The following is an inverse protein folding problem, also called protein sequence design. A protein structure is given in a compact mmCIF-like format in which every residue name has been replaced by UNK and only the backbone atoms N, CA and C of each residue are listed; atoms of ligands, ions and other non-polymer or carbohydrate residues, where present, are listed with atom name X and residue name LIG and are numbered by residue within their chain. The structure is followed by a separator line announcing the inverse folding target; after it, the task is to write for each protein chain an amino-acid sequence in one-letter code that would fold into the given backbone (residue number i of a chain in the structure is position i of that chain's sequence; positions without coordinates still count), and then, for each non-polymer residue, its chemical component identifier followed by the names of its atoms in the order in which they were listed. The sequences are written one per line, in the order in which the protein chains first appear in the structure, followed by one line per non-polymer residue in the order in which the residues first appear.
data_IF_104277289501
#
_entry.id   IF_104277289501
#
_cell.length_a   1.000
_cell.length_b   1.000
_cell.length_c   1.000
_cell.angle_alpha   90.00
_cell.angle_beta   90.00
_cell.angle_gamma   90.00
#
_symmetry.space_group_name_H-M   'P 1'
#
loop_
_entity.id
_entity.type
_entity.pdbx_description
1 polymer ?
#
# COMPACT_ATOMS: atom_id res chain seq x y z
N UNK A 1 -22.49 -4.43 -5.49
CA UNK A 1 -21.57 -3.85 -4.82
C UNK A 1 -21.38 -4.26 -3.41
N UNK A 2 -19.76 -4.57 -3.48
CA UNK A 2 -19.22 -5.62 -2.48
C UNK A 2 -18.37 -4.37 -1.63
N UNK A 3 -18.54 -4.64 -0.55
CA UNK A 3 -17.47 -3.93 0.57
C UNK A 3 -16.64 -4.82 0.53
N UNK A 4 -15.11 -4.16 0.89
CA UNK A 4 -13.51 -4.51 1.36
C UNK A 4 -13.38 -4.18 2.23
N UNK A 5 -12.61 -4.55 3.63
CA UNK A 5 -11.70 -4.05 3.93
C UNK A 5 -10.32 -4.90 4.64
N UNK A 6 -9.56 -4.49 4.09
CA UNK A 6 -7.97 -4.97 4.19
C UNK A 6 -6.57 -3.17 5.25
N UNK A 7 -7.63 -2.67 5.65
CA UNK A 7 -6.84 -1.19 6.10
C UNK A 7 -6.77 -0.81 5.15
N UNK A 8 -5.16 0.23 4.90
CA UNK A 8 -5.08 0.99 4.36
C UNK A 8 -4.50 -0.35 2.75
N UNK A 9 -4.68 -1.81 2.97
CA UNK A 9 -4.01 -2.35 1.90
C UNK A 9 -4.88 -2.69 0.77
N UNK A 10 -6.44 -2.07 0.76
CA UNK A 10 -7.71 -2.09 0.18
C UNK A 10 -7.36 -1.38 -1.57
N UNK A 11 -6.77 -0.62 -1.59
CA UNK A 11 -6.36 -0.60 -3.15
C UNK A 11 -6.14 -1.93 -3.99
N UNK A 12 -5.05 -2.51 -3.51
CA UNK A 12 -4.59 -3.17 -4.12
C UNK A 12 -5.51 -4.78 -3.85
N UNK A 13 -6.33 -5.00 -2.63
CA UNK A 13 -7.31 -6.10 -2.70
C UNK A 13 -8.54 -5.88 -3.43
N UNK A 14 -9.07 -4.92 -3.62
CA UNK A 14 -9.92 -4.37 -4.70
C UNK A 14 -9.40 -4.51 -6.08
N UNK A 15 -8.58 -4.03 -6.41
CA UNK A 15 -8.14 -4.20 -7.86
C UNK A 15 -7.76 -5.71 -8.26
N UNK A 16 -7.47 -6.03 -7.16
CA UNK A 16 -6.97 -8.06 -7.24
C UNK A 16 -8.82 -8.85 -7.44
N UNK A 17 -9.78 -8.09 -6.29
CA UNK A 17 -10.98 -8.94 -6.36
C UNK A 17 -11.50 -8.72 -7.55
N UNK A 18 -11.04 -7.44 -8.76
CA UNK A 18 -11.85 -6.46 -9.36
C UNK A 18 -11.76 -7.63 -10.80
N UNK A 19 -10.68 -7.59 -10.65
CA UNK A 19 -9.59 -8.65 -11.29
C UNK A 19 -10.09 -10.62 -11.94
N UNK A 20 -10.06 -10.90 -10.41
CA UNK A 20 -10.67 -11.66 -10.60
C UNK A 20 -12.23 -12.23 -10.99
N UNK A 21 -13.10 -11.18 -10.69
CA UNK A 21 -14.40 -11.34 -11.31
C UNK A 21 -14.69 -11.31 -12.74
N UNK A 22 -13.33 -10.38 -12.88
CA UNK A 22 -13.75 -9.88 -14.54
C UNK A 22 -13.30 -11.24 -14.96
N UNK A 23 -11.62 -12.31 -14.67
CA UNK A 23 -11.77 -13.18 -15.62
C UNK A 23 -12.67 -14.29 -15.18
N UNK A 24 -13.41 -14.26 -13.84
CA UNK A 24 -14.45 -15.45 -13.82
C UNK A 24 -15.62 -15.54 -14.46
N UNK A 25 -15.84 -13.90 -15.85
CA UNK A 25 -16.79 -13.72 -16.22
C UNK A 25 -18.05 -12.91 -15.37
N UNK A 26 -18.28 -12.33 -13.95
CA UNK A 26 -18.92 -11.78 -13.76
C UNK A 26 -19.29 -10.56 -13.60
N UNK A 27 -18.81 -9.30 -14.76
CA UNK A 27 -19.38 -8.51 -15.41
C UNK A 27 -18.00 -8.24 -16.47
N UNK A 28 -18.06 -7.07 -17.21
CA UNK A 28 -18.21 -6.47 -18.51
C UNK A 28 -16.79 -5.76 -18.05
N UNK A 29 -17.49 -5.01 -16.55
CA UNK A 29 -17.09 -3.27 -16.40
C UNK A 29 -16.69 -3.59 -14.57
N UNK A 30 -15.22 -3.46 -14.08
CA UNK A 30 -15.84 -3.61 -12.82
C UNK A 30 -14.99 -2.67 -12.42
N UNK A 31 -15.50 -1.60 -11.20
CA UNK A 31 -14.89 -0.81 -10.40
C UNK A 31 -14.16 -1.22 -9.49
N UNK A 32 -12.78 -0.89 -8.94
CA UNK A 32 -12.38 -0.87 -7.81
C UNK A 32 -11.85 0.44 -7.29
N UNK A 33 -12.34 0.47 -6.19
CA UNK A 33 -12.35 2.09 -5.45
C UNK A 33 -11.59 2.13 -3.87
N UNK A 34 -11.18 3.22 -3.36
CA UNK A 34 -11.12 3.30 -1.84
C UNK A 34 -10.77 4.98 -1.87
N UNK A 35 -10.91 4.95 -0.38
CA UNK A 35 -10.60 6.42 -0.33
C UNK A 35 -10.42 6.83 1.51
N UNK A 36 -9.73 7.46 1.96
CA UNK A 36 -9.41 7.96 3.52
C UNK A 36 -9.99 9.82 3.65
N UNK A 37 -9.95 9.37 4.63
CA UNK A 37 -10.32 11.07 5.15
C UNK A 37 -9.61 11.14 6.59
N UNK A 38 -9.11 12.32 7.03
CA UNK A 38 -8.37 12.62 7.99
C UNK A 38 -9.25 12.55 9.13
N UNK A 39 -10.34 12.81 8.91
CA UNK A 39 -11.43 13.01 10.06
C UNK A 39 -12.57 11.66 10.28
N UNK A 40 -12.50 10.38 9.34
CA UNK A 40 -12.93 9.26 9.95
C UNK A 40 -12.26 8.70 10.67
N UNK A 41 -12.40 6.73 10.58
CA UNK A 41 -11.91 5.97 11.63
C UNK A 41 -10.78 5.91 12.18
N UNK A 42 -9.77 6.33 11.16
CA UNK A 42 -8.16 6.22 11.13
C UNK A 42 -8.12 7.15 12.20
N UNK A 43 -8.66 8.63 12.32
CA UNK A 43 -8.58 9.01 13.25
C UNK A 43 -8.04 8.62 14.61
N UNK A 44 -8.61 8.20 15.39
CA UNK A 44 -8.37 7.45 16.82
C UNK A 44 -6.92 7.06 16.93
N UNK A 45 -6.18 6.05 16.02
CA UNK A 45 -4.94 5.90 16.04
C UNK A 45 -3.78 7.00 15.58
N UNK A 46 -4.40 8.29 14.95
CA UNK A 46 -3.35 9.09 14.55
C UNK A 46 -2.94 10.07 15.93
N UNK A 47 -1.74 10.45 16.05
CA UNK A 47 -1.60 11.39 17.35
C UNK A 47 -2.06 12.51 17.15
N UNK A 48 -2.66 12.72 18.34
CA UNK A 48 -3.94 13.43 18.23
C UNK A 48 -3.42 14.97 18.11
N UNK A 49 -3.30 15.59 17.51
CA UNK A 49 -2.69 17.51 17.05
C UNK A 49 -3.32 18.41 17.77
N UNK A 50 -4.61 17.94 18.67
CA UNK A 50 -5.31 18.74 19.36
C UNK A 50 -4.16 18.88 20.56
N UNK A 51 -3.74 17.85 21.65
CA UNK A 51 -2.62 17.91 22.29
C UNK A 51 -1.47 19.12 21.96
N UNK A 52 -1.06 19.50 20.94
CA UNK A 52 0.30 20.68 20.35
C UNK A 52 1.24 19.97 20.84
N UNK A 53 1.56 19.16 21.54
CA UNK A 53 2.62 18.79 21.72
C UNK A 53 3.37 18.12 20.03
N UNK A 54 4.78 17.79 20.41
CA UNK A 54 5.88 17.40 19.18
C UNK A 54 5.10 16.12 19.07
N UNK A 55 4.86 15.80 17.69
CA UNK A 55 4.91 14.25 17.50
C UNK A 55 6.20 13.59 17.39
N UNK A 56 5.50 12.35 17.59
CA UNK A 56 6.83 11.65 17.13
C UNK A 56 7.76 11.21 15.48
N UNK A 57 8.55 11.08 15.51
CA UNK A 57 9.35 10.93 13.81
C UNK A 57 8.72 10.11 13.05
N UNK A 58 8.07 8.97 13.84
CA UNK A 58 7.57 7.48 13.42
C UNK A 58 6.14 8.33 12.53
N UNK A 59 5.37 8.62 13.57
CA UNK A 59 4.29 9.32 13.18
C UNK A 59 3.95 9.36 11.46
N UNK A 60 3.16 8.87 11.15
CA UNK A 60 2.48 9.38 9.77
C UNK A 60 1.13 10.37 9.72
N UNK A 61 0.65 10.76 8.73
CA UNK A 61 -0.70 11.53 8.59
C UNK A 61 -1.65 10.99 7.66
N UNK A 62 -2.84 11.25 7.78
CA UNK A 62 -3.55 10.10 7.10
C UNK A 62 -3.95 11.13 6.12
N UNK A 63 -3.59 10.36 4.19
CA UNK A 63 -3.97 11.06 3.35
C UNK A 63 -5.50 11.19 3.24
N UNK A 64 -6.31 12.46 3.10
CA UNK A 64 -7.39 12.53 2.31
C UNK A 64 -7.59 12.71 1.20
N UNK A 65 -7.98 11.89 0.23
CA UNK A 65 -8.24 11.43 -1.00
C UNK A 65 -8.74 9.88 -1.20
N UNK A 66 -9.10 9.75 -2.47
CA UNK A 66 -9.50 8.71 -3.36
C UNK A 66 -9.13 8.22 -4.60
N UNK A 67 -8.98 7.06 -4.51
CA UNK A 67 -8.69 6.71 -6.23
C UNK A 67 -9.52 5.47 -6.69
N UNK A 68 -10.15 5.35 -8.30
CA UNK A 68 -10.87 4.22 -8.75
C UNK A 68 -10.35 4.06 -9.73
N UNK A 69 -10.59 2.81 -10.13
CA UNK A 69 -10.10 2.17 -11.83
C UNK A 69 -11.33 1.38 -12.15
N UNK A 70 -11.36 1.81 -13.63
CA UNK A 70 -12.65 0.99 -14.25
C UNK A 70 -11.77 -0.26 -14.93
N UNK A 71 -11.84 -1.79 -14.57
CA UNK A 71 -11.01 -2.63 -15.31
C UNK A 71 -11.96 -3.36 -16.33
N UNK A 72 -11.83 -3.68 -17.12
CA UNK A 72 -12.69 -4.15 -18.65
C UNK A 72 -11.26 -5.76 -19.11
N UNK A 73 -12.37 -5.97 -19.95
CA UNK A 73 -11.75 -7.13 -20.57
C UNK A 73 -10.78 -7.36 -21.85
N UNK A 74 -10.59 -6.12 -22.75
CA UNK A 74 -10.23 -5.49 -23.69
C UNK A 74 -9.41 -3.89 -23.75
N UNK A 75 -8.27 -4.07 -24.54
CA UNK A 75 -8.74 -2.01 -24.53
C UNK A 75 -6.96 -1.94 -24.82
N UNK A 76 -6.69 -1.03 -25.57
CA UNK A 76 -4.90 -0.82 -25.18
C UNK A 76 -4.87 0.33 -23.92
N UNK A 77 -4.66 -0.42 -22.84
CA UNK A 77 -4.46 0.06 -21.36
C UNK A 77 -3.69 -0.79 -20.93
N UNK A 78 -2.77 -0.77 -19.42
CA UNK A 78 -2.08 -1.27 -18.64
C UNK A 78 -3.04 -2.44 -17.95
N UNK A 79 -2.49 -3.44 -18.00
CA UNK A 79 -3.15 -4.69 -17.63
C UNK A 79 -2.56 -5.13 -16.25
N UNK A 80 -4.04 -5.90 -15.40
CA UNK A 80 -3.36 -6.57 -14.41
C UNK A 80 -3.13 -7.89 -14.83
N UNK A 81 -1.76 -8.43 -14.29
CA UNK A 81 -0.92 -9.46 -15.02
C UNK A 81 -0.85 -10.44 -14.20
N UNK A 82 -0.67 -9.70 -12.90
CA UNK A 82 -0.47 -10.91 -11.45
C UNK A 82 -1.06 -10.21 -10.29
N UNK A 83 -1.84 -11.08 -9.69
CA UNK A 83 -2.22 -10.85 -8.30
C UNK A 83 -1.59 -11.69 -7.19
N UNK A 84 -1.32 -11.31 -6.12
CA UNK A 84 -0.71 -11.99 -4.94
C UNK A 84 -1.35 -11.59 -3.42
N UNK A 85 -1.82 -12.27 -3.20
CA UNK A 85 -3.12 -12.16 -1.88
C UNK A 85 -2.04 -12.64 -1.23
N UNK A 86 -1.68 -11.75 -0.12
CA UNK A 86 -0.17 -11.71 1.18
C UNK A 86 -1.50 -12.27 2.47
N UNK A 87 -0.69 -12.57 3.63
CA UNK A 87 -0.89 -13.51 4.52
C UNK A 87 -0.76 -12.45 6.22
N UNK A 88 -2.01 -12.28 6.78
CA UNK A 88 -1.89 -11.14 7.83
C UNK A 88 -0.50 -11.76 8.82
N UNK A 89 0.45 -11.07 9.44
CA UNK A 89 1.79 -11.01 10.05
C UNK A 89 1.54 -9.99 11.08
N UNK A 90 2.32 -10.56 12.23
CA UNK A 90 2.44 -10.13 13.17
C UNK A 90 3.51 -10.31 14.02
N UNK A 91 4.26 -9.10 14.04
CA UNK A 91 6.20 -9.33 14.58
C UNK A 91 5.86 -8.96 15.96
N UNK A 92 4.43 -8.50 16.79
CA UNK A 92 4.72 -8.34 18.31
C UNK A 92 4.78 -6.37 18.64
N UNK A 93 4.46 -5.92 17.22
CA UNK A 93 4.46 -4.45 17.55
C UNK A 93 3.76 -3.95 17.92
N UNK A 94 3.73 -2.89 18.64
CA UNK A 94 2.34 -2.47 19.93
C UNK A 94 2.45 -0.93 19.28
N UNK A 95 3.24 -0.21 19.07
CA UNK A 95 3.43 1.38 18.35
C UNK A 95 2.41 1.55 17.73
N UNK A 96 1.12 2.48 17.83
CA UNK A 96 0.68 3.13 17.19
C UNK A 96 0.73 4.22 16.15
N UNK A 97 1.93 4.59 16.99
CA UNK A 97 2.62 6.03 16.14
C UNK A 97 3.51 5.21 15.08
N UNK A 98 4.15 3.71 15.11
CA UNK A 98 4.92 3.00 14.35
C UNK A 98 4.26 1.81 13.32
N UNK A 99 3.45 2.62 12.44
CA UNK A 99 2.48 1.81 11.59
C UNK A 99 3.11 0.99 10.84
N UNK A 100 4.35 1.82 10.33
CA UNK A 100 5.27 1.12 9.09
C UNK A 100 6.58 -0.19 9.67
N UNK A 101 6.75 -0.11 10.85
CA UNK A 101 7.28 -1.15 11.57
C UNK A 101 6.53 -2.20 11.47
N UNK A 102 4.97 -1.95 11.68
CA UNK A 102 3.90 -3.07 12.25
C UNK A 102 3.57 -3.61 10.90
N UNK A 103 3.87 -2.91 9.36
CA UNK A 103 3.25 -3.05 8.10
C UNK A 103 4.54 -3.61 7.56
N UNK A 104 5.57 -3.09 7.93
CA UNK A 104 6.88 -4.04 7.01
C UNK A 104 6.74 -5.10 6.41
N UNK A 105 7.23 -6.22 7.50
CA UNK A 105 6.77 -7.35 7.76
C UNK A 105 5.86 -8.26 6.70
N UNK A 106 4.75 -8.03 6.24
CA UNK A 106 3.52 -7.80 5.71
C UNK A 106 4.31 -7.75 4.42
N UNK A 107 4.42 -6.56 4.06
CA UNK A 107 4.53 -6.29 2.77
C UNK A 107 5.65 -6.97 2.12
N UNK A 108 6.92 -7.36 2.92
CA UNK A 108 7.86 -8.49 3.03
C UNK A 108 7.72 -9.28 2.13
N UNK A 109 7.21 -10.02 3.17
CA UNK A 109 6.56 -11.19 3.14
C UNK A 109 5.25 -11.58 1.81
N UNK A 110 4.38 -10.44 1.52
CA UNK A 110 4.19 -10.16 0.23
C UNK A 110 5.02 -10.16 -1.18
N UNK A 111 6.02 -9.27 -1.02
CA UNK A 111 7.12 -9.43 -2.10
C UNK A 111 7.97 -10.46 -2.67
N UNK A 112 8.29 -11.01 -1.74
CA UNK A 112 9.02 -12.22 -1.51
C UNK A 112 8.34 -12.98 -2.40
N UNK A 113 7.06 -13.92 -1.69
CA UNK A 113 6.00 -14.43 -2.40
C UNK A 113 5.82 -14.33 -3.99
N UNK A 114 5.38 -13.00 -3.97
CA UNK A 114 5.07 -12.93 -5.24
C UNK A 114 6.43 -13.00 -6.28
N UNK A 115 7.32 -12.73 -5.69
CA UNK A 115 8.59 -12.95 -6.99
C UNK A 115 9.62 -14.64 -6.90
N UNK A 116 9.17 -15.43 -6.06
CA UNK A 116 8.85 -16.71 -5.54
C UNK A 116 8.20 -17.14 -6.71
N UNK A 117 6.85 -17.32 -6.62
CA UNK A 117 5.39 -17.85 -7.35
C UNK A 117 5.60 -17.50 -8.60
N UNK A 118 6.16 -16.17 -8.79
CA UNK A 118 5.68 -15.95 -10.42
C UNK A 118 7.05 -16.20 -10.91
N UNK A 119 8.38 -16.50 -10.79
CA UNK A 119 9.62 -16.42 -11.07
C UNK A 119 10.18 -15.18 -11.50
N UNK A 120 9.53 -14.12 -10.59
CA UNK A 120 10.28 -12.89 -11.30
C UNK A 120 10.86 -12.00 -10.64
N UNK A 121 11.80 -11.28 -10.85
CA UNK A 121 12.45 -10.38 -9.38
C UNK A 121 12.81 -8.35 -9.92
N UNK A 122 13.04 -8.18 -8.95
CA UNK A 122 13.06 -6.60 -8.89
C UNK A 122 13.33 -5.64 -10.10
N UNK A 123 14.33 -6.55 -10.80
CA UNK A 123 14.56 -6.22 -12.01
C UNK A 123 13.24 -6.19 -13.33
N UNK A 124 12.33 -7.14 -13.13
CA UNK A 124 11.13 -7.09 -14.02
C UNK A 124 10.39 -6.17 -14.06
N UNK A 125 10.35 -5.03 -13.00
CA UNK A 125 9.65 -4.47 -12.69
C UNK A 125 10.39 -2.76 -13.06
N UNK A 126 9.78 -1.60 -13.25
CA UNK A 126 10.07 -0.08 -13.57
C UNK A 126 10.02 0.70 -12.11
N UNK A 127 9.07 -0.10 -11.78
CA UNK A 127 8.66 0.65 -10.54
C UNK A 127 7.89 -0.39 -9.20
N UNK A 128 8.43 -0.88 -8.54
CA UNK A 128 7.87 -1.43 -7.14
C UNK A 128 7.70 -0.19 -6.11
N UNK A 129 6.07 -0.52 -5.88
CA UNK A 129 5.54 0.74 -5.12
C UNK A 129 4.83 -0.19 -3.73
N UNK A 130 5.09 0.03 -2.59
CA UNK A 130 4.40 0.15 -1.42
C UNK A 130 3.17 1.41 -1.36
N UNK A 131 2.48 0.57 -0.43
CA UNK A 131 1.07 1.60 -0.45
C UNK A 131 1.28 2.43 0.65
N UNK A 132 1.64 2.66 2.19
CA UNK A 132 1.84 3.61 3.07
C UNK A 132 2.61 3.05 4.13
N UNK A 133 3.71 2.34 3.74
CA UNK A 133 4.87 1.92 5.32
C UNK A 133 5.69 3.54 5.42
N UNK A 134 5.51 4.25 4.89
CA UNK A 134 6.06 5.82 4.88
C UNK A 134 7.86 4.95 4.68
N UNK A 135 8.47 6.67 5.42
CA UNK A 135 9.98 6.42 5.09
C UNK A 135 10.33 5.11 6.10
N UNK A 136 9.93 5.15 7.76
CA UNK A 136 10.62 4.10 7.90
C UNK A 136 10.22 2.67 7.99
N UNK A 137 9.24 1.98 7.34
CA UNK A 137 8.91 1.16 6.96
C UNK A 137 9.36 0.27 5.87
N UNK A 138 9.40 1.94 4.96
CA UNK A 138 10.27 1.51 3.58
C UNK A 138 12.04 1.25 4.13
N UNK A 139 12.21 1.58 5.19
CA UNK A 139 14.14 1.01 5.15
C UNK A 139 13.90 -0.04 5.71
N UNK A 140 13.03 -0.25 6.20
CA UNK A 140 12.95 -1.85 6.89
C UNK A 140 12.58 -2.51 5.94
N UNK A 141 11.61 -2.69 5.15
CA UNK A 141 11.45 -3.17 4.13
C UNK A 141 12.66 -3.62 2.55
N UNK A 142 13.53 -2.39 2.36
CA UNK A 142 14.38 -2.66 2.16
C UNK A 142 15.30 -3.28 2.44
N UNK A 143 15.75 -3.02 3.58
CA UNK A 143 16.58 -3.90 4.74
C UNK A 143 16.33 -5.51 4.71
N UNK A 144 15.16 -6.00 5.02
CA UNK A 144 14.69 -7.68 5.26
C UNK A 144 14.71 -7.78 3.98
N UNK A 145 14.37 -7.12 2.79
CA UNK A 145 14.20 -8.00 1.27
C UNK A 145 15.80 -8.24 0.53
N UNK A 146 16.31 -6.96 1.29
CA UNK A 146 18.08 -7.64 0.86
C UNK A 146 18.54 -8.74 1.61
N UNK A 147 18.36 -9.06 2.46
CA UNK A 147 18.16 -10.56 3.47
C UNK A 147 17.69 -11.70 2.78
N UNK A 148 16.49 -11.57 2.00
CA UNK A 148 16.16 -12.74 1.31
C UNK A 148 17.06 -12.85 -0.28
N UNK A 149 17.79 -11.63 -0.33
CA UNK A 149 18.58 -12.10 -1.54
C UNK A 149 17.95 -11.00 -2.75
N UNK A 150 16.97 -10.04 -2.42
CA UNK A 150 16.34 -9.25 -3.27
C UNK A 150 16.90 -7.66 -3.09
N UNK A 151 17.71 -7.26 -4.28
CA UNK A 151 18.02 -5.90 -3.95
C UNK A 151 17.07 -4.83 -5.01
N UNK A 152 16.16 -4.43 -4.42
CA UNK A 152 14.66 -3.16 -4.74
C UNK A 152 15.78 -1.13 -4.76
N UNK A 153 16.74 -1.35 -4.56
CA UNK A 153 16.93 -0.01 -4.33
C UNK A 153 17.01 1.12 -5.34
N UNK A 154 17.11 0.44 -6.40
CA UNK A 154 17.10 1.22 -7.37
C UNK A 154 15.58 1.60 -8.01
N UNK A 155 14.52 0.76 -7.76
CA UNK A 155 13.10 1.29 -8.29
C UNK A 155 12.19 0.91 -7.44
N UNK A 156 12.59 1.36 -6.02
CA UNK A 156 11.28 0.94 -4.60
C UNK A 156 11.18 2.33 -4.23
N UNK A 157 9.62 2.74 -4.36
CA UNK A 157 9.34 3.75 -3.68
C UNK A 157 8.49 3.21 -2.83
N UNK A 158 8.24 4.02 -1.85
CA UNK A 158 6.45 3.94 -1.02
C UNK A 158 5.62 5.09 -1.47
N UNK A 159 4.46 4.85 -1.67
CA UNK A 159 3.32 5.95 -1.61
C UNK A 159 3.00 7.36 -0.43
N UNK A 160 3.01 6.29 0.79
CA UNK A 160 3.59 7.47 2.07
C UNK A 160 4.74 8.63 2.09
N UNK A 161 5.74 8.45 1.41
CA UNK A 161 6.61 8.41 1.84
C UNK A 161 7.16 9.66 0.74
N UNK A 162 6.21 9.54 -0.37
CA UNK A 162 6.34 10.75 -2.08
C UNK A 162 4.76 11.26 -1.45
N UNK A 163 3.91 11.21 -1.07
CA UNK A 163 2.58 11.29 -1.47
C UNK A 163 3.13 13.57 -0.26
N UNK A 164 3.61 13.44 0.35
CA UNK A 164 4.04 14.79 0.22
C UNK A 164 5.24 15.43 0.61
N UNK A 165 5.03 16.58 0.70
CA UNK A 165 6.50 17.75 0.57
C UNK A 165 7.27 17.47 2.23
N UNK A 166 7.77 17.31 2.57
CA UNK A 166 8.22 16.90 3.23
C UNK A 166 9.32 18.24 4.07
N UNK A 167 9.43 18.97 3.48
CA UNK A 167 9.99 19.97 4.04
C UNK A 167 9.37 21.43 3.96
N UNK A 168 8.83 21.41 3.26
CA UNK A 168 7.16 22.21 3.49
C UNK A 168 5.84 21.75 4.37
N UNK A 169 5.47 20.23 4.38
CA UNK A 169 4.66 19.84 5.34
C UNK A 169 4.79 19.37 6.43
N UNK A 170 6.31 18.91 6.49
CA UNK A 170 6.40 18.02 8.23
C UNK A 170 5.68 17.21 8.44
N UNK A 171 5.78 16.03 7.36
CA UNK A 171 5.16 15.08 7.77
C UNK A 171 5.82 13.77 8.29
N UNK A 172 7.09 13.85 8.86
CA UNK A 172 7.79 13.07 9.59
C UNK A 172 7.69 11.60 8.55
N UNK A 173 7.14 10.62 9.26
CA UNK A 173 7.67 9.38 8.80
C UNK A 173 6.37 9.69 7.17
N UNK A 174 5.82 10.48 6.73
CA UNK A 174 5.20 10.44 5.45
C UNK A 174 3.43 10.43 5.73
N UNK A 175 2.89 9.89 4.50
CA UNK A 175 1.33 9.95 4.85
C UNK A 175 1.19 8.55 5.19
N UNK A 176 0.17 7.87 5.33
CA UNK A 176 -0.94 6.30 5.22
C UNK A 176 -2.45 7.01 5.10
N UNK A 177 -3.21 5.28 5.30
CA UNK A 177 -4.64 5.44 4.91
C UNK A 177 -5.03 5.13 3.80
N UNK A 178 -6.21 4.20 3.35
CA UNK A 178 -6.46 3.62 2.31
C UNK A 178 -6.62 4.71 1.09
N UNK A 179 -6.69 5.62 1.27
CA UNK A 179 -6.68 6.85 0.01
C UNK A 179 -5.65 7.06 -0.46
N UNK A 180 -4.08 6.34 0.14
CA UNK A 180 -2.60 7.09 0.11
C UNK A 180 -2.07 6.07 -1.09
N UNK A 181 -2.13 4.71 -1.33
CA UNK A 181 -1.63 3.72 -2.45
C UNK A 181 -2.85 4.36 -3.62
N UNK A 182 -4.20 4.53 -3.49
CA UNK A 182 -4.87 4.98 -4.05
C UNK A 182 -4.92 6.69 -5.05
N UNK A 183 -4.46 7.46 -4.53
CA UNK A 183 -4.34 8.59 -5.23
C UNK A 183 -3.16 8.61 -5.76
N UNK A 184 -1.75 8.04 -4.98
CA UNK A 184 -0.24 7.62 -6.26
C UNK A 184 -0.66 6.66 -7.04
N UNK A 185 -1.55 5.93 -7.54
CA UNK A 185 -1.80 4.59 -8.11
C UNK A 185 -2.58 5.22 -9.53
N UNK A 186 -3.78 5.96 -9.47
CA UNK A 186 -4.55 6.64 -9.82
C UNK A 186 -4.08 7.95 -10.86
N UNK A 187 -3.61 8.95 -9.80
CA UNK A 187 -2.59 10.61 -10.35
C UNK A 187 -1.54 10.20 -11.18
N UNK A 188 -0.45 9.29 -10.32
CA UNK A 188 0.98 9.70 -10.86
C UNK A 188 1.06 8.24 -11.64
N UNK A 189 0.95 7.01 -10.80
CA UNK A 189 1.95 5.69 -11.67
C UNK A 189 1.06 5.08 -12.58
N UNK A 190 -0.15 5.36 -12.38
CA UNK A 190 -0.93 5.07 -13.79
C UNK A 190 -0.72 6.02 -14.79
N UNK A 191 -0.55 7.24 -14.56
CA UNK A 191 -0.63 8.03 -15.63
C UNK A 191 1.19 8.04 -16.51
N UNK A 192 1.47 7.40 -15.40
CA UNK A 192 3.80 7.32 -16.14
C UNK A 192 3.00 5.90 -16.97
N UNK A 193 2.53 5.15 -16.57
CA UNK A 193 1.90 3.82 -17.73
C UNK A 193 1.81 4.36 -18.90
N UNK A 194 0.35 5.10 -18.91
CA UNK A 194 -0.49 5.65 -19.92
C UNK A 194 0.22 6.26 -21.11
N UNK A 195 1.79 6.85 -20.37
CA UNK A 195 2.55 7.96 -21.45
C UNK A 195 3.93 7.01 -21.79
N UNK A 196 3.77 5.58 -21.60
CA UNK A 196 4.49 4.82 -21.94
C UNK A 196 6.03 5.37 -21.17
N UNK A 197 5.79 6.08 -19.95
CA UNK A 197 7.09 6.29 -19.37
C UNK A 197 7.49 5.06 -18.32
N UNK A 198 7.13 4.46 -18.16
CA UNK A 198 7.22 3.28 -17.17
C UNK A 198 6.42 1.97 -18.23
N UNK A 199 6.40 1.06 -18.12
CA UNK A 199 6.08 -0.19 -18.54
C UNK A 199 5.13 -1.59 -17.50
N UNK A 200 5.94 -1.41 -16.33
CA UNK A 200 5.43 -2.12 -15.47
C UNK A 200 5.74 -1.44 -13.49
N UNK A 201 4.93 -2.13 -13.44
CA UNK A 201 4.31 -1.29 -11.64
C UNK A 201 4.21 -2.70 -10.91
N UNK A 202 4.70 -3.19 -9.64
CA UNK A 202 4.29 -3.80 -8.84
C UNK A 202 3.72 -3.35 -7.92
N UNK A 203 2.48 -3.02 -7.58
CA UNK A 203 1.70 -2.36 -6.42
C UNK A 203 1.45 -3.02 -5.57
N UNK A 204 2.01 -2.72 -3.64
CA UNK A 204 2.12 -3.30 -3.19
C UNK A 204 1.96 -2.90 -1.94
N UNK A 205 0.25 -2.57 -1.85
CA UNK A 205 -0.70 -1.99 -0.94
C UNK A 205 -0.75 -2.56 0.41
N UNK A 206 -0.08 -1.53 1.46
CA UNK A 206 0.13 -2.20 2.93
C UNK A 206 -1.09 -1.87 4.20
N UNK A 207 -1.45 -2.67 4.96
CA UNK A 207 -2.43 -2.34 6.17
C UNK A 207 -1.64 -2.74 7.47
N UNK A 208 -2.70 -2.03 8.31
CA UNK A 208 -2.37 -1.98 9.63
C UNK A 208 -3.46 -2.33 9.99
N UNK A 209 -3.70 -3.52 10.94
CA UNK A 209 -5.23 -4.57 11.51
C UNK A 209 -5.09 -3.86 12.57
N UNK A 210 -5.62 -2.69 13.05
CA UNK A 210 -5.95 -2.28 14.12
C UNK A 210 -7.58 -2.06 14.87
N UNK A 211 -7.77 -2.43 15.92
CA UNK A 211 -9.31 -2.08 16.73
C UNK A 211 -8.85 -1.48 17.73
N UNK A 212 -10.03 -0.12 18.38
CA UNK A 212 -9.29 0.49 19.42
C UNK A 212 -9.54 -0.45 20.49
N UNK A 213 -10.46 -1.35 20.77
CA UNK A 213 -10.18 -2.80 21.65
C UNK A 213 -8.58 -3.05 22.10
N UNK A 214 -7.99 -3.81 20.60
CA UNK A 214 -6.96 -4.38 20.95
C UNK A 214 -6.11 -3.07 20.96
N UNK A 215 -5.84 -1.70 20.41
CA UNK A 215 -4.93 -0.92 20.51
C UNK A 215 -5.18 -0.64 22.04
N UNK A 216 -6.15 -0.48 22.79
CA UNK A 216 -5.73 0.40 24.45
C UNK A 216 -5.57 -1.30 25.21
N UNK A 217 -5.64 -2.15 25.17
CA UNK A 217 -5.24 -3.14 25.96
C UNK A 217 -3.92 -3.34 25.48
N UNK A 218 -3.25 -2.33 24.79
CA UNK A 218 -1.84 -2.59 24.58
C UNK A 218 -1.26 -4.36 23.66
N UNK A 219 -1.96 -4.66 23.18
CA UNK A 219 -1.82 -6.09 22.06
C UNK A 219 -1.20 -5.37 20.54
N UNK A 220 -0.68 -6.36 20.01
CA UNK A 220 0.39 -6.26 18.90
C UNK A 220 -0.70 -6.08 17.67
N UNK A 221 0.05 -5.31 16.40
CA UNK A 221 -0.48 -5.01 15.48
C UNK A 221 -0.06 -5.93 14.43
N UNK A 222 -1.06 -6.70 13.83
CA UNK A 222 -0.83 -7.35 12.94
C UNK A 222 -0.81 -6.72 11.50
N UNK A 223 0.00 -6.61 10.66
CA UNK A 223 0.05 -6.47 9.05
C UNK A 223 -0.42 -7.14 7.90
N UNK A 224 -0.54 -6.61 6.71
CA UNK A 224 -1.56 -7.08 6.07
C UNK A 224 -0.76 -6.54 4.65
N UNK A 225 -0.50 -6.89 3.65
CA UNK A 225 -0.27 -6.83 2.35
C UNK A 225 -0.72 -7.42 1.06
N UNK A 226 -0.94 -6.74 -0.10
CA UNK A 226 -1.57 -7.74 -1.04
C UNK A 226 -0.87 -6.95 -2.18
N UNK A 227 -0.22 -7.66 -3.18
CA UNK A 227 0.54 -7.30 -4.22
C UNK A 227 -0.71 -7.09 -5.96
N UNK A 228 -0.23 -6.54 -6.29
CA UNK A 228 -0.78 -6.17 -8.13
C UNK A 228 0.33 -6.05 -8.92
N UNK A 229 0.72 -6.44 -9.87
CA UNK A 229 1.46 -6.67 -11.17
C UNK A 229 0.67 -5.64 -12.25
N UNK A 230 0.89 -4.35 -11.99
CA UNK A 230 0.03 -3.56 -13.64
C UNK A 230 1.35 -3.47 -14.71
N UNK A 231 0.50 -3.44 -16.10
CA UNK A 231 1.70 -3.76 -17.19
C UNK A 231 1.45 -3.63 -18.47
N UNK A 232 1.99 -2.53 -19.32
CA UNK A 232 1.41 -2.22 -20.94
C UNK A 232 1.93 -3.65 -21.40
#
# INVERSE_FOLDING_TARGET
FIGLYGACSTMSESLSMASLFLDGGFGSYIVASTSSHFSAAERQFRFPLEYGCQRCPTCQWTVTGSGAMVLGRSGDYPRVTYVTTGLVKDYGIKDANNMGAAMAPAAVDTIYNHFKDTGRTPKDYDIIATGDLGKVGKEITTKLLAEYGYDVKDNYIDCGDMIFDDERQKTDAGGSGCGCSAVVTCGYLYKKLMRREIKSVLLVSTGALMSTTSSLQGESIPGIAHAVAIEF
#
